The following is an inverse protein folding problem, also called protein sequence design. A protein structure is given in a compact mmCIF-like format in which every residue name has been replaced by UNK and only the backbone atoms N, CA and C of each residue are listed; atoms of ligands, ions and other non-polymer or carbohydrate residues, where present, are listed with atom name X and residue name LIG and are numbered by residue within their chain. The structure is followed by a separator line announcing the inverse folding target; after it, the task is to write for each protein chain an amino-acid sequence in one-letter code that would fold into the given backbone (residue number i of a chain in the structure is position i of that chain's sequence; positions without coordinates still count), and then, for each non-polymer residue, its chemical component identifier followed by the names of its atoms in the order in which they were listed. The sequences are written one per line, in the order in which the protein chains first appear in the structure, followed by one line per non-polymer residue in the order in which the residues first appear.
data_IF_035642495258
#
_entry.id   IF_035642495258
#
_cell.length_a   1.000
_cell.length_b   1.000
_cell.length_c   1.000
_cell.angle_alpha   90.00
_cell.angle_beta   90.00
_cell.angle_gamma   90.00
#
_symmetry.space_group_name_H-M   'P 1'
#
loop_
_entity.id
_entity.type
_entity.pdbx_description
1 polymer ?
#
# COMPACT_ATOMS: atom_id res chain seq x y z
N UNK A 1 -44.26 30.05 -11.19
CA UNK A 1 -43.77 30.07 -9.66
C UNK A 1 -44.76 29.36 -8.95
N UNK A 2 -44.25 29.01 -8.33
CA UNK A 2 -43.36 27.43 -7.41
C UNK A 2 -43.56 26.08 -7.13
N UNK A 3 -43.75 25.55 -7.49
CA UNK A 3 -42.25 24.41 -7.04
C UNK A 3 -42.98 23.51 -5.39
N UNK A 4 -43.45 21.89 -5.79
CA UNK A 4 -43.50 21.26 -4.82
C UNK A 4 -41.97 20.69 -4.44
N UNK A 5 -41.78 20.53 -3.67
CA UNK A 5 -40.60 20.48 -3.13
C UNK A 5 -40.86 18.94 -1.75
N UNK A 6 -40.49 17.55 -2.80
CA UNK A 6 -40.29 16.64 -1.78
C UNK A 6 -39.23 16.65 -1.26
N UNK A 7 -38.69 16.27 0.54
CA UNK A 7 -38.64 16.07 1.36
C UNK A 7 -37.11 14.83 1.21
N UNK A 8 -36.29 14.57 0.36
CA UNK A 8 -35.47 13.57 0.44
C UNK A 8 -34.71 13.58 1.68
N UNK A 9 -34.85 12.97 3.24
CA UNK A 9 -34.16 12.49 4.14
C UNK A 9 -34.07 11.27 4.43
N UNK A 10 -33.76 10.52 3.87
CA UNK A 10 -33.49 9.42 4.69
C UNK A 10 -31.95 8.92 4.60
N UNK A 11 -30.89 9.39 5.07
CA UNK A 11 -29.67 9.13 5.15
C UNK A 11 -29.27 7.74 6.05
N UNK A 12 -29.37 7.03 4.83
CA UNK A 12 -28.81 5.91 5.95
C UNK A 12 -27.90 6.04 7.58
N UNK A 13 -28.43 5.95 8.60
CA UNK A 13 -28.12 5.98 10.01
C UNK A 13 -27.16 4.59 10.14
N UNK A 14 -25.82 4.90 9.78
CA UNK A 14 -24.85 3.96 10.47
C UNK A 14 -25.53 3.32 11.84
N UNK A 15 -25.95 1.95 12.33
CA UNK A 15 -25.66 1.65 13.47
C UNK A 15 -24.49 1.95 15.05
N UNK A 16 -25.07 2.18 15.78
CA UNK A 16 -24.23 2.64 16.90
C UNK A 16 -23.30 1.76 17.35
N UNK A 17 -22.29 2.38 17.36
CA UNK A 17 -21.01 1.28 17.80
C UNK A 17 -20.79 1.00 19.00
N UNK A 18 -20.83 -0.50 19.62
CA UNK A 18 -20.99 -0.88 20.59
C UNK A 18 -20.05 -0.31 21.66
N UNK A 19 -20.31 0.30 22.87
CA UNK A 19 -19.45 0.90 23.82
C UNK A 19 -17.93 0.29 25.06
N UNK A 20 -17.84 -0.63 23.94
CA UNK A 20 -16.58 -1.30 24.29
C UNK A 20 -15.94 -1.50 23.42
N UNK A 21 -15.98 -0.84 22.31
CA UNK A 21 -14.76 -1.52 21.19
C UNK A 21 -14.17 -0.55 21.22
N UNK A 22 -13.07 -0.87 22.12
CA UNK A 22 -11.65 0.02 21.70
C UNK A 22 -11.20 -0.27 20.68
N UNK A 23 -9.83 0.57 20.57
CA UNK A 23 -9.21 0.69 18.77
C UNK A 23 -8.63 -0.44 18.79
N UNK A 24 -7.95 -1.27 19.60
CA UNK A 24 -7.04 -2.05 19.96
C UNK A 24 -6.06 -2.44 20.60
N UNK A 25 -5.26 -3.68 20.64
CA UNK A 25 -4.22 -3.62 21.35
C UNK A 25 -2.95 -3.24 21.17
N UNK A 26 -2.15 -2.24 22.03
CA UNK A 26 -0.83 -2.10 21.01
C UNK A 26 0.50 -3.01 22.25
N UNK A 27 0.92 -3.49 21.62
CA UNK A 27 2.32 -4.25 22.80
C UNK A 27 3.71 -3.71 22.05
N UNK A 28 3.90 -3.22 23.34
CA UNK A 28 5.42 -2.07 22.77
C UNK A 28 6.58 -3.56 23.95
N UNK A 29 7.50 -3.57 23.19
CA UNK A 29 8.88 -4.23 23.96
C UNK A 29 9.81 -3.35 24.64
N UNK A 30 9.78 -4.28 25.93
CA UNK A 30 10.35 -3.80 27.13
C UNK A 30 11.80 -3.77 27.09
N UNK A 31 12.71 -4.30 26.12
CA UNK A 31 14.07 -4.07 25.65
C UNK A 31 14.22 -2.52 25.23
N UNK A 32 13.11 -2.38 24.08
CA UNK A 32 13.10 -1.23 23.50
C UNK A 32 12.60 -0.30 23.87
N UNK A 33 11.75 -0.02 25.07
CA UNK A 33 11.30 1.02 25.68
C UNK A 33 12.63 1.26 26.62
N UNK A 34 12.75 0.36 27.52
CA UNK A 34 14.48 0.91 28.08
C UNK A 34 15.16 1.97 27.98
N UNK A 35 15.49 1.36 26.67
CA UNK A 35 16.56 2.33 25.80
C UNK A 35 15.93 3.58 25.63
N UNK A 36 14.72 4.07 25.55
CA UNK A 36 14.18 5.35 25.84
C UNK A 36 13.64 6.22 26.49
N UNK A 37 14.08 7.81 26.56
CA UNK A 37 13.94 8.81 27.52
C UNK A 37 12.28 8.67 27.89
N UNK A 38 12.26 8.46 29.53
CA UNK A 38 10.94 8.15 30.00
C UNK A 38 9.83 9.26 29.35
N UNK A 39 10.28 10.64 29.45
CA UNK A 39 9.08 11.24 28.86
C UNK A 39 8.70 10.86 27.28
N UNK A 40 9.39 10.20 26.64
CA UNK A 40 8.57 9.71 25.13
C UNK A 40 8.19 8.34 25.41
N UNK A 41 8.32 7.67 26.68
CA UNK A 41 7.49 6.51 26.81
C UNK A 41 6.09 7.01 27.63
N UNK A 42 5.72 8.17 28.24
CA UNK A 42 5.31 8.79 28.64
C UNK A 42 3.84 9.28 27.85
N UNK A 43 4.78 10.27 26.45
CA UNK A 43 4.01 10.25 25.37
C UNK A 43 3.27 9.18 24.78
N UNK A 44 3.89 8.27 24.18
CA UNK A 44 3.53 7.00 23.95
C UNK A 44 2.12 6.61 24.08
N UNK A 45 2.32 6.31 25.58
CA UNK A 45 1.48 6.27 26.72
C UNK A 45 -0.09 6.83 26.75
N UNK A 46 0.12 7.91 27.08
CA UNK A 46 -0.90 8.94 26.92
C UNK A 46 -1.17 9.10 25.88
N UNK A 47 -0.78 9.60 24.30
CA UNK A 47 -1.06 9.04 23.28
C UNK A 47 -1.64 7.80 22.62
N UNK A 48 -1.34 6.99 23.11
CA UNK A 48 -2.31 5.95 23.22
C UNK A 48 -3.60 5.80 23.67
N UNK A 49 -3.20 6.19 25.29
CA UNK A 49 -4.81 6.19 25.46
C UNK A 49 -5.66 7.17 24.90
N UNK A 50 -5.38 8.32 25.00
CA UNK A 50 -6.29 9.17 23.77
C UNK A 50 -7.09 8.55 22.83
N UNK A 51 -6.42 7.49 22.26
CA UNK A 51 -6.78 6.87 20.89
C UNK A 51 -7.07 5.82 21.43
N UNK A 52 -7.41 5.45 22.82
CA UNK A 52 -8.65 4.52 22.58
C UNK A 52 -7.56 2.70 22.70
N UNK A 53 -6.36 2.66 22.75
CA UNK A 53 -5.45 1.84 22.61
C UNK A 53 -5.19 1.25 23.83
N UNK A 54 -5.24 0.04 24.20
CA UNK A 54 -4.81 -0.61 25.41
C UNK A 54 -3.40 -1.12 25.18
N UNK A 55 -2.27 -0.85 25.69
CA UNK A 55 -0.76 -0.54 25.91
C UNK A 55 -0.37 -1.91 26.85
N UNK A 56 -0.21 -2.85 26.34
CA UNK A 56 0.76 -3.72 27.11
C UNK A 56 2.62 -3.60 26.84
N UNK A 57 3.24 -4.05 27.94
CA UNK A 57 4.46 -4.38 27.82
C UNK A 57 5.24 -5.94 27.91
N UNK A 58 5.77 -6.13 26.40
CA UNK A 58 5.75 -7.75 26.31
C UNK A 58 7.58 -7.89 25.84
N UNK A 59 7.99 -9.08 25.89
CA UNK A 59 9.46 -9.24 25.77
C UNK A 59 9.18 -9.87 23.57
N UNK A 60 8.85 -9.11 22.88
CA UNK A 60 8.68 -9.35 22.08
C UNK A 60 9.68 -8.78 20.73
N UNK A 61 9.85 -9.53 19.68
CA UNK A 61 11.37 -8.93 18.62
C UNK A 61 10.82 -8.23 17.94
N UNK A 62 9.54 -7.27 17.60
CA UNK A 62 9.41 -5.91 17.36
C UNK A 62 9.26 -4.95 18.11
N UNK A 63 9.46 -3.70 17.50
CA UNK A 63 9.48 -2.73 19.14
C UNK A 63 8.06 -2.40 19.43
N UNK A 64 6.90 -2.38 18.53
CA UNK A 64 5.44 -1.96 18.30
C UNK A 64 4.79 -3.48 17.42
N UNK A 65 3.82 -4.07 18.59
CA UNK A 65 3.04 -4.70 17.45
C UNK A 65 1.42 -4.33 17.60
N UNK A 66 0.83 -4.12 16.77
CA UNK A 66 -0.65 -3.94 17.15
C UNK A 66 -1.77 -4.46 16.65
N UNK A 67 -2.88 -4.55 17.34
CA UNK A 67 -3.66 -5.47 17.11
C UNK A 67 -5.00 -5.08 17.06
N UNK A 68 -5.36 -5.02 15.85
CA UNK A 68 -6.99 -4.41 15.55
C UNK A 68 -7.99 -5.34 15.04
N UNK A 69 -9.18 -5.75 15.59
CA UNK A 69 -9.85 -6.61 15.06
C UNK A 69 -9.47 -7.90 14.24
N UNK A 70 -8.33 -8.32 15.35
CA UNK A 70 -7.60 -9.85 14.91
C UNK A 70 -6.81 -9.60 13.28
N UNK A 71 -6.09 -8.06 13.16
CA UNK A 71 -5.35 -8.03 12.02
C UNK A 71 -4.07 -7.36 12.71
N UNK A 72 -2.70 -7.91 12.50
CA UNK A 72 -1.79 -7.75 13.28
C UNK A 72 -0.54 -7.10 12.28
N UNK A 73 -0.18 -5.77 12.55
CA UNK A 73 0.98 -4.59 12.26
C UNK A 73 2.16 -4.93 13.13
N UNK A 74 3.36 -5.24 12.92
CA UNK A 74 4.49 -4.52 13.10
C UNK A 74 5.06 -3.82 12.71
N UNK A 75 5.98 -3.14 14.03
CA UNK A 75 6.81 -2.15 13.93
C UNK A 75 7.90 -2.06 14.45
N UNK A 76 9.09 -2.02 13.79
CA UNK A 76 10.38 -1.67 13.63
C UNK A 76 10.52 -0.15 14.06
N UNK A 77 10.92 0.47 15.13
CA UNK A 77 10.93 2.09 15.52
C UNK A 77 12.34 2.46 15.88
N UNK A 78 13.28 2.80 14.64
CA UNK A 78 14.63 3.42 14.72
C UNK A 78 13.86 5.05 15.29
N UNK A 79 14.37 5.48 16.55
CA UNK A 79 14.10 6.72 17.45
C UNK A 79 15.21 8.01 16.83
N UNK A 80 16.46 7.36 16.75
CA UNK A 80 17.60 8.10 15.60
C UNK A 80 18.36 7.52 15.34
N UNK A 81 18.45 7.78 13.52
CA UNK A 81 18.96 7.15 13.18
C UNK A 81 20.68 7.30 13.08
N UNK A 82 21.56 6.24 12.78
CA UNK A 82 22.65 5.83 12.78
C UNK A 82 23.29 5.23 12.32
N UNK A 83 23.92 5.66 11.03
CA UNK A 83 24.25 5.17 9.86
C UNK A 83 25.72 3.72 9.77
N UNK A 84 26.35 3.82 11.16
CA UNK A 84 27.18 3.00 11.42
C UNK A 84 26.30 1.91 11.44
N UNK A 85 25.15 1.79 12.39
CA UNK A 85 23.88 0.74 12.98
C UNK A 85 22.95 0.56 11.27
N UNK A 86 23.61 1.17 10.10
CA UNK A 86 22.47 0.79 9.37
C UNK A 86 22.41 -0.84 8.91
N UNK A 87 23.11 -1.56 8.76
CA UNK A 87 22.90 -2.58 8.63
C UNK A 87 22.42 -3.98 9.33
N UNK A 88 22.66 -3.64 10.89
CA UNK A 88 21.89 -4.01 11.93
C UNK A 88 20.17 -3.95 11.87
N UNK A 89 19.77 -2.51 11.11
CA UNK A 89 18.57 -2.30 11.16
C UNK A 89 17.94 -2.85 9.89
N UNK A 90 18.59 -3.27 9.25
CA UNK A 90 18.23 -3.98 7.21
C UNK A 90 18.32 -5.27 7.89
N UNK A 91 19.05 -6.05 8.40
CA UNK A 91 19.02 -7.31 9.11
C UNK A 91 18.49 -7.66 9.77
N UNK A 92 17.60 -6.69 11.03
CA UNK A 92 16.99 -7.19 11.40
C UNK A 92 14.92 -6.93 10.77
N UNK A 93 15.08 -6.00 9.61
CA UNK A 93 13.75 -5.87 9.25
C UNK A 93 13.57 -7.08 7.96
N UNK A 94 14.92 -7.24 7.25
CA UNK A 94 14.43 -8.99 6.52
C UNK A 94 14.30 -10.29 7.80
N UNK A 95 14.92 -10.79 8.94
CA UNK A 95 14.37 -11.19 9.93
C UNK A 95 13.00 -11.15 10.04
N UNK A 96 12.50 -10.27 10.45
CA UNK A 96 10.85 -10.24 10.94
C UNK A 96 10.02 -10.13 9.86
N UNK A 97 10.59 -9.67 8.46
CA UNK A 97 9.78 -9.35 7.14
C UNK A 97 9.40 -10.96 7.06
N UNK A 98 9.91 -11.97 7.49
CA UNK A 98 9.61 -13.69 7.38
C UNK A 98 8.87 -13.82 8.12
N UNK A 99 8.43 -13.24 9.67
CA UNK A 99 7.61 -13.25 10.66
C UNK A 99 6.02 -12.86 10.69
N UNK A 100 6.26 -11.65 9.87
CA UNK A 100 4.98 -10.66 9.62
C UNK A 100 4.47 -10.49 8.23
N UNK A 101 3.49 -10.56 8.16
CA UNK A 101 3.08 -9.85 6.67
C UNK A 101 2.99 -8.77 6.41
N UNK A 102 2.46 -7.72 7.67
CA UNK A 102 2.39 -6.32 7.68
C UNK A 102 3.57 -5.93 8.76
N UNK A 103 4.95 -5.41 7.93
CA UNK A 103 5.61 -4.76 8.53
C UNK A 103 5.94 -3.73 8.17
N UNK A 104 6.20 -3.19 8.93
CA UNK A 104 6.58 -1.04 8.67
C UNK A 104 8.05 -0.94 9.51
N UNK A 105 8.76 -0.26 8.99
CA UNK A 105 10.25 0.32 9.58
C UNK A 105 10.11 2.12 10.13
N UNK A 106 9.59 2.40 10.74
CA UNK A 106 9.68 4.06 11.20
C UNK A 106 10.99 4.07 11.74
N UNK A 107 11.56 5.72 10.75
CA UNK A 107 13.18 5.41 10.67
C UNK A 107 13.27 7.35 11.68
N UNK A 108 13.29 7.83 12.41
CA UNK A 108 13.69 9.21 12.72
C UNK A 108 14.79 9.70 11.92
N UNK A 109 14.87 10.61 11.23
CA UNK A 109 16.15 11.04 10.35
C UNK A 109 15.75 12.68 10.53
N UNK A 110 16.10 13.53 11.68
CA UNK A 110 15.72 15.25 11.50
C UNK A 110 16.61 15.52 11.24
N UNK A 111 18.03 15.58 10.29
CA UNK A 111 18.77 16.75 9.79
C UNK A 111 18.68 15.73 8.03
N UNK A 112 19.23 16.48 7.27
CA UNK A 112 19.13 16.48 5.90
C UNK A 112 20.38 15.50 5.82
N UNK A 113 21.47 15.64 6.84
CA UNK A 113 22.83 14.06 6.72
C UNK A 113 22.21 13.51 6.70
N UNK A 114 21.46 12.98 8.17
CA UNK A 114 20.96 12.02 8.30
C UNK A 114 20.04 11.07 7.40
N UNK A 115 18.93 11.90 7.07
CA UNK A 115 18.28 11.69 5.39
C UNK A 115 19.08 10.75 4.41
N UNK A 116 19.81 12.10 4.42
CA UNK A 116 20.90 11.25 2.94
C UNK A 116 21.60 10.05 3.30
N UNK A 117 21.91 9.97 4.46
CA UNK A 117 22.79 8.61 4.96
C UNK A 117 21.75 7.09 4.83
N UNK A 118 20.62 7.83 5.70
CA UNK A 118 19.63 6.84 5.28
C UNK A 118 19.62 6.39 3.73
N UNK A 119 18.85 7.41 3.09
CA UNK A 119 18.44 6.91 1.42
C UNK A 119 20.14 6.75 1.07
N UNK A 120 21.19 6.44 1.34
CA UNK A 120 22.28 5.88 0.72
C UNK A 120 22.12 4.25 1.76
N UNK A 121 21.75 3.93 2.78
CA UNK A 121 21.91 2.57 3.09
C UNK A 121 20.55 1.98 2.89
N UNK A 122 19.70 2.53 2.28
CA UNK A 122 18.02 2.00 2.24
C UNK A 122 18.49 1.45 0.18
N UNK A 123 19.22 2.27 -0.38
CA UNK A 123 19.48 1.72 -1.82
C UNK A 123 20.98 0.94 -1.95
N UNK A 124 21.42 0.60 -0.67
CA UNK A 124 22.64 -0.54 -0.45
C UNK A 124 21.90 -1.41 -0.27
N UNK A 125 20.78 -1.81 0.66
CA UNK A 125 20.62 -2.85 1.25
C UNK A 125 19.20 -3.74 1.05
N UNK A 126 18.44 -2.99 0.43
CA UNK A 126 16.84 -2.52 0.55
C UNK A 126 16.93 -3.55 -1.29
N UNK A 127 17.31 -4.49 -1.77
CA UNK A 127 16.97 -5.10 -2.61
C UNK A 127 15.71 -5.75 -2.99
N UNK A 128 14.28 -5.26 -2.14
CA UNK A 128 12.80 -5.31 -2.65
C UNK A 128 12.63 -4.31 -1.77
N UNK A 129 12.40 -3.10 -2.98
CA UNK A 129 11.62 -2.00 -3.05
C UNK A 129 10.47 -2.22 -2.15
N UNK A 130 9.85 -1.87 -1.40
CA UNK A 130 8.77 -1.48 -0.50
C UNK A 130 8.30 -2.81 0.15
N UNK A 131 9.30 -3.72 0.32
CA UNK A 131 9.29 -4.94 1.40
C UNK A 131 9.91 -5.18 2.53
N UNK A 132 10.04 -5.07 3.85
CA UNK A 132 8.85 -4.25 4.64
C UNK A 132 9.26 -2.46 3.93
N UNK A 133 7.84 -1.65 4.53
CA UNK A 133 8.07 -0.18 3.94
C UNK A 133 8.55 0.61 4.97
N UNK A 134 9.58 1.38 4.96
CA UNK A 134 10.32 2.29 5.32
C UNK A 134 9.98 3.73 5.11
N UNK A 135 9.42 4.61 6.63
CA UNK A 135 8.91 5.92 6.72
C UNK A 135 9.76 6.13 7.38
N UNK A 136 10.72 7.56 6.47
CA UNK A 136 11.26 8.07 7.34
C UNK A 136 10.62 9.17 7.90
N UNK A 137 10.52 10.15 8.92
CA UNK A 137 10.30 10.80 9.94
C UNK A 137 11.26 12.12 10.29
N UNK A 138 10.81 13.03 10.48
CA UNK A 138 11.43 14.27 10.96
C UNK A 138 11.77 14.13 12.76
N UNK A 139 10.93 13.49 13.91
CA UNK A 139 11.05 13.21 14.72
C UNK A 139 10.48 11.97 15.42
N UNK A 140 10.83 11.71 16.96
CA UNK A 140 10.19 10.33 17.14
C UNK A 140 8.65 10.66 17.77
N UNK A 141 7.75 11.50 17.96
CA UNK A 141 6.61 11.80 18.09
C UNK A 141 5.71 11.55 17.18
N UNK A 142 6.19 12.25 15.81
CA UNK A 142 5.43 12.19 14.21
C UNK A 142 5.76 10.79 14.01
N UNK A 143 6.83 10.00 14.43
CA UNK A 143 7.26 8.55 13.95
C UNK A 143 6.03 7.66 14.82
N UNK A 144 5.45 7.67 16.08
CA UNK A 144 4.73 7.19 16.65
C UNK A 144 3.38 7.61 16.55
N UNK A 145 2.95 8.79 16.28
CA UNK A 145 1.54 9.22 15.17
C UNK A 145 1.20 8.62 14.05
N UNK A 146 2.47 8.52 13.18
CA UNK A 146 2.45 7.89 11.78
C UNK A 146 2.40 6.40 12.07
N UNK A 147 3.01 6.00 12.51
CA UNK A 147 2.54 4.29 13.55
C UNK A 147 1.20 4.01 14.13
N UNK A 148 0.46 4.66 14.90
CA UNK A 148 -0.92 5.00 15.23
C UNK A 148 -2.18 4.71 14.03
N UNK A 149 -1.70 5.34 13.15
CA UNK A 149 -2.38 5.76 11.83
C UNK A 149 -2.61 5.23 11.04
N UNK A 150 -1.02 3.90 10.43
CA UNK A 150 -1.09 2.95 9.57
C UNK A 150 -1.44 1.81 10.78
N UNK A 151 -1.35 1.37 11.57
CA UNK A 151 -1.98 0.26 12.46
C UNK A 151 -3.52 0.92 12.06
N UNK A 152 -4.37 1.47 12.55
CA UNK A 152 -5.55 1.82 12.70
C UNK A 152 -6.24 1.93 10.82
N UNK A 153 -5.50 2.34 9.99
CA UNK A 153 -6.06 2.18 8.74
C UNK A 153 -6.28 0.94 8.32
N UNK A 154 -4.99 -0.06 8.86
CA UNK A 154 -5.20 -1.65 8.39
C UNK A 154 -6.24 -1.98 9.75
N UNK A 155 -6.75 -1.65 10.41
CA UNK A 155 -7.89 -2.26 11.43
C UNK A 155 -9.17 -2.01 10.49
N UNK A 156 -9.18 -0.60 10.17
CA UNK A 156 -10.89 0.27 9.57
C UNK A 156 -10.57 -1.06 8.41
N UNK A 157 -9.91 -1.19 7.31
CA UNK A 157 -10.15 -1.39 6.17
C UNK A 157 -10.42 -3.48 6.16
N UNK A 158 -9.53 -3.76 7.17
CA UNK A 158 -10.42 -4.93 7.61
C UNK A 158 -11.43 -5.28 7.92
N UNK A 159 -11.92 -4.49 9.13
CA UNK A 159 -13.49 -4.15 9.19
C UNK A 159 -14.37 -3.80 8.01
N UNK A 160 -13.82 -3.62 7.18
CA UNK A 160 -15.26 -2.63 6.01
C UNK A 160 -15.25 -3.67 4.97
N UNK A 161 -13.92 -4.63 4.96
CA UNK A 161 -13.54 -5.14 3.89
C UNK A 161 -13.14 -4.33 2.79
N UNK A 162 -12.40 -3.33 2.84
CA UNK A 162 -12.39 -2.29 1.88
C UNK A 162 -11.48 -2.38 0.61
N UNK A 163 -10.41 -3.60 1.31
CA UNK A 163 -9.66 -3.95 0.04
C UNK A 163 -9.96 -4.71 -0.46
N UNK A 164 -11.23 -5.70 0.11
CA UNK A 164 -11.68 -6.10 -1.25
C UNK A 164 -12.50 -5.99 -2.31
N UNK A 165 -13.60 -4.63 -1.79
CA UNK A 165 -14.35 -4.36 -2.09
C UNK A 165 -13.40 -3.10 -3.09
N UNK A 166 -12.56 -2.42 -3.08
CA UNK A 166 -11.39 -1.77 -3.39
C UNK A 166 -10.88 -2.83 -4.84
N UNK A 167 -10.47 -3.91 -4.65
CA UNK A 167 -10.03 -4.83 -5.55
C UNK A 167 -10.95 -5.34 -6.39
N UNK A 168 -12.38 -5.90 -6.32
CA UNK A 168 -13.36 -5.61 -7.03
C UNK A 168 -13.87 -4.68 -7.64
N UNK A 169 -13.74 -3.39 -6.90
CA UNK A 169 -14.25 -2.24 -7.87
C UNK A 169 -13.17 -1.70 -8.80
N UNK A 170 -11.64 -2.21 -8.62
CA UNK A 170 -10.58 -1.95 -9.21
C UNK A 170 -10.96 -3.31 -10.66
N UNK A 171 -11.21 -4.45 -10.63
CA UNK A 171 -11.48 -5.42 -11.81
C UNK A 171 -12.53 -4.75 -12.46
N UNK A 172 -13.65 -4.33 -11.83
CA UNK A 172 -14.98 -4.18 -12.22
C UNK A 172 -14.56 -3.32 -13.23
N UNK A 173 -13.65 -1.59 -12.45
CA UNK A 173 -13.33 -1.30 -13.47
C UNK A 173 -12.51 -1.39 -14.32
N UNK A 174 -11.80 -2.03 -14.74
CA UNK A 174 -10.89 -2.74 -15.74
C UNK A 174 -11.58 -3.98 -16.72
N UNK A 175 -12.71 -4.11 -15.90
CA UNK A 175 -13.92 -4.57 -16.86
C UNK A 175 -14.42 -3.29 -18.08
N UNK A 176 -14.20 -2.19 -17.92
CA UNK A 176 -14.91 -1.10 -18.37
C UNK A 176 -14.74 -1.55 -19.47
N UNK A 177 -15.39 -1.61 -20.99
CA UNK A 177 -15.20 -1.23 -22.37
C UNK A 177 -14.13 -0.11 -22.39
N UNK A 178 -14.33 1.24 -21.92
CA UNK A 178 -13.21 2.63 -22.20
C UNK A 178 -12.31 2.20 -21.88
N UNK A 179 -11.73 1.36 -20.68
CA UNK A 179 -10.48 1.22 -20.43
C UNK A 179 -9.48 -0.35 -21.68
N UNK A 180 -10.57 -1.05 -21.95
CA UNK A 180 -10.74 -1.96 -22.81
C UNK A 180 -9.84 -1.59 -23.83
N UNK A 181 -10.68 -0.60 -24.74
CA UNK A 181 -10.30 0.34 -25.67
C UNK A 181 -8.65 1.66 -25.76
N UNK A 182 -8.93 1.80 -24.21
CA UNK A 182 -7.35 2.65 -24.13
C UNK A 182 -6.22 2.01 -24.04
N UNK A 183 -6.58 0.87 -23.53
CA UNK A 183 -5.23 -0.37 -22.72
C UNK A 183 -4.95 -1.07 -24.42
N UNK A 184 -5.96 -1.61 -25.73
CA UNK A 184 -5.42 -2.48 -26.36
C UNK A 184 -5.16 -0.89 -27.79
N UNK A 185 -5.85 0.29 -27.12
CA UNK A 185 -5.09 0.99 -28.83
C UNK A 185 -4.10 1.76 -28.49
N UNK A 186 -3.38 1.54 -26.75
CA UNK A 186 -2.05 2.42 -26.92
C UNK A 186 -1.02 1.44 -27.74
N UNK A 187 -1.54 0.43 -27.80
CA UNK A 187 -0.40 -0.91 -29.38
C UNK A 187 -0.33 0.58 -30.31
N UNK A 188 0.89 0.33 -30.51
CA UNK A 188 1.51 1.50 -31.58
C UNK A 188 0.39 0.78 -33.05
N UNK A 189 -0.16 1.85 -34.00
CA UNK A 189 -1.14 1.18 -34.84
C UNK A 189 -2.31 -0.02 -34.82
N UNK A 190 -2.57 -0.11 -33.66
CA UNK A 190 -4.10 -0.75 -33.26
C UNK A 190 -4.73 0.63 -33.02
N UNK A 191 -6.50 0.55 -33.48
CA UNK A 191 -7.33 1.67 -33.56
C UNK A 191 -8.22 0.96 -32.84
N UNK A 192 -9.23 1.69 -32.55
CA UNK A 192 -10.49 1.47 -31.69
C UNK A 192 -11.38 0.26 -32.42
N UNK A 193 -11.81 0.06 -34.28
CA UNK A 193 -12.04 -0.65 -34.79
C UNK A 193 -11.49 -2.04 -34.53
N UNK A 194 -10.04 -2.09 -34.56
CA UNK A 194 -9.14 -3.26 -34.24
C UNK A 194 -9.47 -3.61 -32.86
N UNK A 195 -9.83 -2.91 -31.84
CA UNK A 195 -9.85 -3.38 -30.58
C UNK A 195 -10.91 -3.61 -30.19
N UNK A 196 -11.63 -3.34 -31.14
CA UNK A 196 -13.37 -4.07 -30.86
C UNK A 196 -13.65 -5.14 -31.54
N UNK A 197 -12.74 -5.51 -32.84
CA UNK A 197 -12.66 -6.39 -33.23
C UNK A 197 -11.91 -7.87 -32.07
N UNK A 198 -11.05 -7.30 -31.53
CA UNK A 198 -10.44 -8.43 -30.47
C UNK A 198 -11.73 -8.68 -29.18
N UNK A 199 -12.22 -7.13 -28.80
CA UNK A 199 -13.09 -7.88 -27.72
C UNK A 199 -13.88 -8.88 -28.03
N UNK A 200 -14.68 -8.18 -29.40
CA UNK A 200 -15.54 -9.40 -29.56
C UNK A 200 -15.61 -10.93 -29.87
N UNK A 201 -14.32 -10.79 -30.59
CA UNK A 201 -13.56 -12.42 -31.34
C UNK A 201 -12.52 -13.05 -29.95
N UNK A 202 -11.90 -12.44 -28.71
CA UNK A 202 -11.43 -12.77 -28.40
C UNK A 202 -11.77 -13.00 -27.04
N UNK A 203 -11.84 -11.44 -26.39
CA UNK A 203 -12.60 -11.07 -25.17
C UNK A 203 -11.65 -10.10 -24.22
N UNK A 204 -11.19 -10.65 -23.10
CA UNK A 204 -10.46 -9.68 -22.15
C UNK A 204 -9.27 -9.35 -22.88
N UNK A 205 -8.46 -8.42 -21.96
CA UNK A 205 -7.02 -8.00 -22.42
C UNK A 205 -5.89 -9.98 -22.16
N UNK A 206 -6.47 -10.04 -20.98
CA UNK A 206 -5.58 -11.04 -20.54
C UNK A 206 -5.68 -12.10 -21.54
N UNK A 207 -6.57 -12.72 -22.06
CA UNK A 207 -7.35 -13.51 -23.19
C UNK A 207 -6.13 -12.96 -24.46
N UNK A 208 -6.14 -11.85 -24.68
CA UNK A 208 -5.29 -11.17 -26.05
C UNK A 208 -4.36 -11.54 -25.66
N UNK A 209 -3.54 -11.26 -24.52
CA UNK A 209 -2.03 -11.59 -23.98
C UNK A 209 -1.51 -13.03 -24.13
N UNK A 210 -2.51 -14.00 -23.73
CA UNK A 210 -2.12 -14.90 -24.22
C UNK A 210 -2.36 -15.59 -25.13
N UNK A 211 -3.38 -14.96 -26.62
CA UNK A 211 -3.17 -15.80 -27.67
C UNK A 211 -2.51 -15.55 -28.63
N UNK A 212 -2.27 -16.72 -29.57
CA UNK A 212 -0.95 -17.17 -30.43
C UNK A 212 -1.36 -15.76 -31.71
N UNK A 213 -0.10 -15.69 -32.40
CA UNK A 213 -0.57 -14.86 -33.89
C UNK A 213 -1.16 -15.85 -34.92
N UNK A 214 -1.38 -16.70 -34.65
CA UNK A 214 -2.23 -17.61 -35.60
C UNK A 214 -3.78 -17.87 -35.00
N UNK A 215 -3.91 -17.60 -33.55
CA UNK A 215 -5.07 -17.61 -33.09
C UNK A 215 -6.24 -16.13 -33.44
N UNK A 216 -5.40 -14.88 -33.15
CA UNK A 216 -5.62 -13.80 -33.74
C UNK A 216 -5.82 -13.69 -34.76
N UNK A 217 -5.05 -14.09 -35.80
CA UNK A 217 -5.55 -13.78 -37.55
C UNK A 217 -6.71 -14.87 -37.91
N UNK A 218 -7.03 -15.92 -37.10
CA UNK A 218 -8.69 -16.86 -37.52
C UNK A 218 -9.48 -16.40 -36.76
N UNK A 219 -9.44 -15.28 -35.82
CA UNK A 219 -10.37 -15.19 -35.16
C UNK A 219 -11.04 -13.43 -35.66
N UNK A 220 -9.98 -12.67 -35.89
CA UNK A 220 -10.31 -11.19 -36.30
C UNK A 220 -9.40 -11.35 -37.90
N UNK A 221 -10.45 -9.99 -38.19
CA UNK A 221 -10.13 -9.38 -39.71
C UNK A 221 -8.51 -8.14 -39.64
N UNK A 222 -7.82 -8.76 -38.86
CA UNK A 222 -6.54 -7.69 -38.40
C UNK A 222 -5.20 -8.02 -39.12
N UNK A 223 -4.32 -7.42 -40.00
CA UNK A 223 -3.35 -7.78 -40.69
C UNK A 223 -2.42 -8.48 -40.19
N UNK A 224 -1.87 -9.21 -41.09
CA UNK A 224 -0.12 -10.08 -40.04
C UNK A 224 0.67 -8.96 -39.48
N UNK A 225 0.73 -7.89 -39.82
CA UNK A 225 1.81 -6.81 -38.88
C UNK A 225 0.87 -6.18 -37.73
N UNK A 226 -0.42 -5.77 -37.82
CA UNK A 226 -1.08 -6.10 -36.41
C UNK A 226 -1.45 -7.03 -35.47
N UNK A 227 -1.74 -8.46 -35.65
CA UNK A 227 -1.66 -9.22 -34.84
C UNK A 227 -0.16 -9.71 -33.96
N UNK A 228 0.86 -9.41 -35.45
CA UNK A 228 1.98 -9.24 -34.81
C UNK A 228 2.63 -8.59 -33.81
N UNK A 229 2.49 -7.19 -34.04
CA UNK A 229 2.48 -5.60 -33.31
C UNK A 229 1.53 -6.39 -31.64
N UNK A 230 0.87 -6.80 -31.62
CA UNK A 230 -0.06 -7.15 -30.13
C UNK A 230 0.47 -8.41 -29.68
N UNK A 231 1.17 -9.61 -30.29
CA UNK A 231 1.54 -10.23 -30.06
C UNK A 231 3.62 -9.72 -29.28
N UNK A 232 3.95 -8.88 -29.83
CA UNK A 232 5.55 -8.81 -29.38
C UNK A 232 5.58 -7.69 -28.47
N UNK A 233 4.13 -6.74 -28.31
CA UNK A 233 3.67 -5.58 -26.98
C UNK A 233 3.19 -6.15 -26.06
N UNK A 234 2.34 -7.13 -25.84
CA UNK A 234 2.04 -7.97 -24.80
C UNK A 234 2.91 -8.92 -24.16
N UNK A 235 3.88 -9.63 -25.12
CA UNK A 235 4.71 -10.55 -24.46
C UNK A 235 6.40 -9.99 -23.77
N UNK A 236 6.20 -8.84 -24.14
CA UNK A 236 7.13 -7.62 -23.24
C UNK A 236 6.49 -7.10 -21.77
N UNK A 237 5.15 -7.44 -22.06
CA UNK A 237 4.21 -7.06 -20.48
C UNK A 237 4.25 -8.29 -19.53
N UNK A 238 4.39 -9.21 -19.93
CA UNK A 238 4.43 -10.96 -19.40
C UNK A 238 5.75 -11.04 -18.53
N UNK A 239 7.02 -10.51 -19.35
CA UNK A 239 7.94 -10.78 -18.90
C UNK A 239 8.50 -9.44 -17.66
N UNK A 240 7.52 -8.73 -17.62
CA UNK A 240 7.71 -7.33 -16.46
C UNK A 240 6.68 -7.20 -15.27
N UNK A 241 5.82 -8.29 -15.17
CA UNK A 241 4.61 -8.58 -14.36
C UNK A 241 4.82 -9.31 -13.27
N UNK A 242 6.43 -9.48 -13.20
CA UNK A 242 6.86 -9.80 -11.44
C UNK A 242 7.30 -8.89 -11.23
N UNK A 243 7.95 -7.39 -11.77
CA UNK A 243 8.99 -6.15 -11.24
C UNK A 243 7.81 -4.79 -11.34
N UNK A 244 6.62 -4.68 -12.03
CA UNK A 244 5.84 -3.55 -12.91
C UNK A 244 4.39 -3.49 -12.07
N UNK A 245 4.54 -3.39 -10.95
CA UNK A 245 3.33 -2.20 -9.95
C UNK A 245 3.76 -1.67 -9.03
N UNK A 246 4.73 -1.06 -9.18
CA UNK A 246 5.06 -0.56 -8.12
C UNK A 246 5.61 1.22 -9.07
N UNK A 247 4.94 1.99 -8.66
CA UNK A 247 4.69 3.26 -9.74
C UNK A 247 5.48 3.90 -8.54
N UNK A 248 7.16 4.57 -8.87
CA UNK A 248 7.36 5.39 -8.27
C UNK A 248 6.66 6.86 -8.08
N UNK A 249 6.39 7.10 -6.80
CA UNK A 249 5.94 8.68 -6.03
C UNK A 249 7.31 8.95 -5.04
N UNK A 250 7.93 9.76 -5.96
CA UNK A 250 8.93 10.66 -4.98
C UNK A 250 8.11 11.51 -5.00
N UNK A 251 7.15 11.94 -3.89
CA UNK A 251 6.11 13.19 -3.77
C UNK A 251 7.59 13.75 -2.34
N UNK A 252 7.47 15.29 -3.21
CA UNK A 252 8.76 16.34 -2.48
C UNK A 252 8.00 16.42 -0.80
N UNK A 253 9.17 16.44 0.17
CA UNK A 253 8.72 17.06 1.39
C UNK A 253 7.79 18.09 1.21
N UNK A 254 6.63 18.58 1.63
CA UNK A 254 6.20 19.92 1.99
C UNK A 254 4.70 19.46 1.44
N UNK A 255 3.91 18.92 2.18
CA UNK A 255 2.28 19.31 2.04
C UNK A 255 1.83 18.35 3.08
N UNK A 256 0.95 18.45 4.24
CA UNK A 256 -0.42 17.84 4.41
C UNK A 256 -1.02 17.03 3.66
N UNK A 257 -1.24 16.12 3.86
CA UNK A 257 -2.35 15.11 2.95
C UNK A 257 -1.82 14.58 1.98
N UNK A 258 -0.67 13.40 2.41
CA UNK A 258 -0.24 12.15 1.03
C UNK A 258 0.08 11.21 1.70
N UNK A 259 -0.51 10.30 2.40
CA UNK A 259 -0.51 8.95 3.01
C UNK A 259 -0.78 8.01 1.60
N UNK A 260 0.00 8.04 0.72
CA UNK A 260 -0.23 7.25 -0.69
C UNK A 260 -0.64 5.95 -0.73
N UNK A 261 -1.90 5.97 -1.07
CA UNK A 261 -2.91 5.18 -0.93
C UNK A 261 -2.01 3.71 -1.69
N UNK A 262 -1.50 3.70 -2.47
CA UNK A 262 -0.45 2.73 -3.37
C UNK A 262 0.62 2.20 -2.08
N UNK A 263 0.62 2.70 -0.69
CA UNK A 263 1.39 1.47 0.38
C UNK A 263 0.30 0.62 0.88
N UNK A 264 -0.75 1.22 0.94
CA UNK A 264 -1.78 0.63 1.64
C UNK A 264 -2.14 -1.18 1.26
N UNK A 265 -2.05 -1.05 -0.08
CA UNK A 265 -2.64 -2.53 -1.07
C UNK A 265 -1.29 -3.06 -1.05
N UNK A 266 -0.13 -3.31 -0.65
CA UNK A 266 0.80 -4.80 -0.41
C UNK A 266 0.70 -5.08 0.69
#
# INVERSE_FOLDING_TARGET
MASVRGSWTDRARNPPIPPNSGSGVCMMNTSWRDNQHPSFILFISSFLSANSYRLNFLPIAADFIFNNGGLSVAFIFVTNWDCDNGSAVFDRAEKLKRQFRHLYVVVSVPTREQNDSFNHSYFKYAVELGSPTFVPVHDPEMGFEKIVKIAHAHGVCKRQDAISMMKNEREQAVQGMDLFLRVVTSIPGIDNHDANALAQAIGSIEAISKASKGFILENTDLSVDKAERIVNSLFSVSKDEHHRFGVLFAVPANHDYFFDLANFIR
#
